data_IF_555929657973
#
_entry.id   IF_555929657973
#
_cell.length_a   1.000
_cell.length_b   1.000
_cell.length_c   1.000
_cell.angle_alpha   90.00
_cell.angle_beta   90.00
_cell.angle_gamma   90.00
#
_symmetry.space_group_name_H-M   'P 1'
#
loop_
_entity.id
_entity.type
_entity.pdbx_description
1 polymer ?
#
# COMPACT_ATOMS: atom_id res chain seq x y z
N UNK A 1 30.15 -3.80 -8.13
CA UNK A 1 28.51 -4.26 -8.06
C UNK A 1 27.89 -3.39 -8.85
N UNK A 2 26.56 -4.13 -9.37
CA UNK A 2 25.45 -2.70 -9.68
C UNK A 2 25.17 -1.83 -8.58
N UNK A 3 24.38 -0.71 -8.42
CA UNK A 3 23.48 -0.41 -7.49
C UNK A 3 22.18 -1.52 -7.37
N UNK A 4 21.68 -2.03 -8.39
CA UNK A 4 20.70 -2.82 -8.33
C UNK A 4 20.91 -4.09 -7.44
N UNK A 5 21.86 -4.44 -7.75
CA UNK A 5 22.87 -6.08 -7.42
C UNK A 5 22.33 -5.37 -5.62
N UNK A 6 23.23 -4.51 -4.86
CA UNK A 6 23.37 -3.61 -3.47
C UNK A 6 22.02 -3.30 -2.77
N UNK A 7 20.87 -3.07 -3.91
CA UNK A 7 19.32 -2.91 -3.45
C UNK A 7 19.01 -4.54 -3.40
N UNK A 8 19.42 -5.46 -3.92
CA UNK A 8 18.78 -6.96 -3.83
C UNK A 8 19.57 -7.17 -2.54
N UNK A 9 21.02 -7.08 -2.46
CA UNK A 9 21.28 -7.89 -1.30
C UNK A 9 20.47 -7.26 -0.11
N UNK A 10 20.49 -6.09 0.21
CA UNK A 10 19.45 -4.77 0.86
C UNK A 10 17.88 -5.88 1.48
N UNK A 11 17.57 -5.93 0.16
CA UNK A 11 15.99 -6.14 0.21
C UNK A 11 16.35 -7.78 0.99
N UNK A 12 16.48 -7.95 -0.22
CA UNK A 12 17.17 -9.78 0.67
C UNK A 12 17.69 -10.39 1.76
N UNK A 13 18.62 -9.09 2.75
CA UNK A 13 18.61 -8.96 4.14
C UNK A 13 17.25 -8.68 4.70
N UNK A 14 16.79 -7.98 4.47
CA UNK A 14 15.25 -8.02 4.81
C UNK A 14 13.98 -8.84 5.59
N UNK A 15 15.07 -9.94 4.70
CA UNK A 15 13.73 -10.94 4.61
C UNK A 15 13.88 -11.48 5.97
N UNK A 16 13.17 -12.01 6.42
CA UNK A 16 12.78 -12.77 7.46
C UNK A 16 13.43 -14.26 7.55
N UNK A 17 13.82 -14.85 8.56
CA UNK A 17 14.36 -16.34 8.56
C UNK A 17 13.31 -17.32 8.15
N UNK A 18 12.40 -17.26 8.45
CA UNK A 18 11.41 -18.05 8.04
C UNK A 18 10.68 -18.26 7.16
N UNK A 19 10.71 -16.68 6.71
CA UNK A 19 10.46 -17.50 4.78
C UNK A 19 11.44 -17.80 3.69
N UNK A 20 12.54 -17.94 4.42
CA UNK A 20 13.80 -18.40 3.78
C UNK A 20 14.00 -19.93 3.82
N UNK A 21 13.48 -20.16 5.00
CA UNK A 21 13.25 -22.07 5.43
C UNK A 21 11.49 -22.12 4.68
N UNK A 22 11.28 -21.17 4.25
CA UNK A 22 9.97 -21.57 3.75
C UNK A 22 10.16 -22.31 2.20
N UNK A 23 11.17 -21.21 1.50
CA UNK A 23 11.32 -21.07 0.06
C UNK A 23 12.25 -22.53 0.12
N UNK A 24 13.02 -22.53 0.72
CA UNK A 24 13.94 -23.81 0.67
C UNK A 24 13.33 -25.26 0.88
N UNK A 25 11.92 -24.84 1.80
CA UNK A 25 11.44 -26.49 2.25
C UNK A 25 10.52 -26.19 0.55
N UNK A 26 10.09 -25.13 -0.20
CA UNK A 26 8.83 -25.15 -1.60
C UNK A 26 10.12 -25.62 -2.45
N UNK A 27 11.17 -25.50 -2.35
CA UNK A 27 12.13 -25.75 -3.48
C UNK A 27 12.49 -27.52 -3.18
N UNK A 28 12.60 -28.18 -2.10
CA UNK A 28 12.69 -29.33 -2.02
C UNK A 28 11.26 -30.05 -2.40
N UNK A 29 10.16 -29.54 -2.24
CA UNK A 29 8.70 -30.26 -2.50
C UNK A 29 8.73 -29.70 -4.03
N UNK A 30 9.47 -28.92 -4.89
CA UNK A 30 9.59 -28.82 -6.55
C UNK A 30 10.87 -29.78 -6.88
N UNK A 31 11.50 -30.12 -6.28
CA UNK A 31 12.67 -31.02 -6.51
C UNK A 31 12.80 -32.09 -5.99
N UNK A 32 10.96 -32.73 -5.61
CA UNK A 32 10.44 -33.98 -5.25
C UNK A 32 11.26 -35.09 -4.30
N UNK A 33 12.20 -33.92 -3.19
CA UNK A 33 12.93 -34.35 -1.80
C UNK A 33 11.79 -34.77 -0.97
N UNK A 34 10.31 -34.11 -1.10
CA UNK A 34 9.45 -34.29 -0.22
C UNK A 34 8.27 -35.12 -0.86
N UNK A 35 8.19 -35.96 -0.57
CA UNK A 35 7.33 -37.02 -0.77
C UNK A 35 5.81 -36.50 -0.94
N UNK A 36 4.44 -36.34 -1.77
CA UNK A 36 3.30 -36.02 -1.63
C UNK A 36 2.76 -36.38 -0.46
N UNK A 37 2.83 -37.80 0.20
CA UNK A 37 2.15 -37.98 1.24
C UNK A 37 2.27 -37.26 2.42
N UNK A 38 3.38 -36.76 2.64
CA UNK A 38 4.18 -36.28 3.78
C UNK A 38 4.26 -34.40 3.64
N UNK A 39 3.51 -34.05 2.84
CA UNK A 39 3.74 -32.65 2.54
C UNK A 39 2.79 -31.61 3.64
N UNK A 40 1.35 -32.67 4.56
CA UNK A 40 1.05 -32.08 5.71
C UNK A 40 1.59 -31.41 6.67
N UNK A 41 2.49 -33.30 6.99
CA UNK A 41 3.22 -32.86 7.58
C UNK A 41 4.74 -32.55 7.84
N UNK A 42 5.03 -31.96 6.48
CA UNK A 42 6.47 -30.86 6.41
C UNK A 42 6.20 -29.63 7.19
N UNK A 43 5.10 -29.60 6.34
CA UNK A 43 4.64 -27.80 6.14
C UNK A 43 4.67 -28.03 7.94
N UNK A 44 3.88 -28.68 8.85
CA UNK A 44 3.94 -27.82 10.30
C UNK A 44 4.99 -28.91 10.70
N UNK A 45 5.60 -29.12 10.27
CA UNK A 45 7.37 -28.97 10.72
C UNK A 45 7.84 -28.00 10.35
N UNK A 46 7.35 -26.45 9.85
CA UNK A 46 8.63 -25.75 9.44
C UNK A 46 8.35 -24.92 10.78
N UNK A 47 9.42 -24.24 11.02
CA UNK A 47 9.69 -23.23 12.14
C UNK A 47 9.56 -21.86 11.16
N UNK A 48 7.74 -21.39 10.91
CA UNK A 48 7.15 -20.69 10.63
C UNK A 48 6.42 -20.15 11.19
N UNK A 49 6.56 -18.41 11.92
CA UNK A 49 6.05 -17.98 13.51
C UNK A 49 4.55 -18.39 13.08
N UNK A 50 4.18 -17.89 12.09
CA UNK A 50 3.19 -16.97 12.20
C UNK A 50 2.28 -18.79 11.03
N UNK A 51 3.03 -20.11 10.86
CA UNK A 51 2.22 -21.40 10.31
C UNK A 51 0.32 -21.41 10.70
N UNK A 52 0.17 -21.87 12.24
CA UNK A 52 -0.81 -21.39 12.73
C UNK A 52 -1.98 -20.83 12.00
N UNK A 53 -1.48 -19.26 12.02
CA UNK A 53 -2.53 -19.03 11.44
C UNK A 53 -2.72 -18.12 10.08
N UNK A 54 -1.83 -18.99 9.39
CA UNK A 54 -2.06 -19.24 8.00
C UNK A 54 -2.83 -20.57 7.56
N UNK A 55 -2.51 -21.29 7.99
CA UNK A 55 -3.22 -22.56 8.33
C UNK A 55 -4.88 -22.40 8.81
N UNK A 56 -5.49 -21.60 9.57
CA UNK A 56 -6.23 -20.81 9.93
C UNK A 56 -7.25 -20.32 8.66
N UNK A 57 -6.06 -19.20 8.03
CA UNK A 57 -7.00 -18.72 6.69
C UNK A 57 -6.95 -19.97 5.54
N UNK A 58 -6.00 -20.81 5.88
CA UNK A 58 -6.50 -21.74 4.47
C UNK A 58 -7.92 -22.56 4.83
N UNK A 59 -7.95 -22.88 6.03
CA UNK A 59 -9.26 -23.87 6.11
C UNK A 59 -10.10 -23.07 6.23
N UNK A 60 -10.68 -21.71 6.73
CA UNK A 60 -11.63 -20.80 6.65
C UNK A 60 -11.80 -20.00 5.91
N UNK A 61 -12.07 -20.12 5.10
CA UNK A 61 -12.09 -19.38 3.29
C UNK A 61 -12.56 -17.64 4.23
N UNK A 62 -12.98 -17.43 5.18
CA UNK A 62 -14.01 -16.20 4.78
C UNK A 62 -12.95 -15.28 6.20
N UNK A 63 -11.90 -16.11 6.54
CA UNK A 63 -11.17 -15.38 7.65
C UNK A 63 -10.02 -14.25 7.26
N UNK A 64 -9.92 -13.02 7.65
CA UNK A 64 -8.97 -12.36 7.21
C UNK A 64 -7.68 -12.31 8.29
N UNK A 65 -6.49 -12.08 7.61
CA UNK A 65 -4.87 -11.98 8.10
C UNK A 65 -5.14 -10.57 8.29
N UNK A 66 -5.08 -10.28 9.82
CA UNK A 66 -4.78 -8.73 9.93
C UNK A 66 -3.16 -8.65 10.63
N UNK A 67 -2.35 -8.00 9.64
CA UNK A 67 -1.07 -7.65 10.41
C UNK A 67 -0.74 -6.63 10.98
N UNK A 68 -0.21 -6.23 12.46
CA UNK A 68 0.24 -4.82 12.55
C UNK A 68 1.28 -4.55 11.60
N UNK A 69 1.52 -3.89 11.11
CA UNK A 69 2.62 -3.10 10.68
C UNK A 69 3.80 -2.40 11.66
N UNK A 70 3.24 -2.16 12.93
CA UNK A 70 4.35 -1.55 13.63
C UNK A 70 4.96 -2.58 15.04
N UNK A 71 4.32 -3.64 15.16
CA UNK A 71 4.77 -4.77 16.16
C UNK A 71 5.21 -6.12 15.40
N UNK A 72 4.76 -6.34 13.93
CA UNK A 72 4.49 -7.48 13.56
C UNK A 72 3.73 -8.62 13.38
N UNK A 73 2.98 -8.47 14.57
CA UNK A 73 1.87 -9.30 15.07
C UNK A 73 0.74 -9.11 13.63
N UNK A 74 0.79 -10.86 13.75
CA UNK A 74 -0.68 -11.38 13.29
C UNK A 74 -1.38 -12.14 13.88
N UNK A 75 -2.63 -11.85 13.19
CA UNK A 75 -3.92 -11.97 14.01
C UNK A 75 -5.05 -12.48 12.59
N UNK A 76 -5.88 -13.37 12.94
CA UNK A 76 -6.98 -14.17 11.81
C UNK A 76 -8.23 -13.55 12.75
N UNK A 77 -8.69 -13.24 11.85
CA UNK A 77 -10.00 -12.23 12.25
C UNK A 77 -11.02 -12.81 11.37
N UNK A 78 -12.63 -12.74 11.61
CA UNK A 78 -13.95 -12.67 10.88
C UNK A 78 -13.93 -11.64 10.11
N UNK A 79 -13.56 -10.22 10.49
CA UNK A 79 -13.73 -9.19 9.53
C UNK A 79 -12.70 -8.02 9.54
N UNK A 80 -12.76 -7.55 8.61
CA UNK A 80 -11.73 -6.35 8.54
C UNK A 80 -11.93 -5.47 9.89
N UNK A 81 -10.64 -5.39 10.58
CA UNK A 81 -9.94 -3.92 11.67
C UNK A 81 -9.26 -3.38 10.70
N UNK A 82 -9.51 -1.94 11.49
CA UNK A 82 -8.90 -0.60 11.65
C UNK A 82 -7.32 -0.71 12.22
N UNK A 83 -6.04 -0.13 11.05
CA UNK A 83 -5.02 0.17 11.79
C UNK A 83 -4.23 -0.94 11.40
N UNK A 84 -4.78 -2.46 10.91
CA UNK A 84 -4.04 -3.15 10.31
C UNK A 84 -3.46 -3.28 8.85
N UNK A 85 -2.87 -4.04 8.47
CA UNK A 85 -3.16 -4.83 7.01
C UNK A 85 -3.59 -5.67 6.68
N UNK A 86 -4.56 -5.45 6.08
CA UNK A 86 -5.65 -6.43 5.87
C UNK A 86 -5.69 -7.65 4.75
N UNK A 87 -5.17 -9.13 5.04
CA UNK A 87 -5.29 -9.55 3.71
C UNK A 87 -6.66 -10.56 3.98
N UNK A 88 -7.01 -11.08 2.91
CA UNK A 88 -8.55 -11.58 2.88
C UNK A 88 -7.69 -13.31 2.09
N UNK A 89 -8.01 -14.38 3.03
CA UNK A 89 -7.80 -15.47 2.04
C UNK A 89 -7.95 -16.13 0.93
N UNK A 90 -9.39 -15.50 0.78
CA UNK A 90 -10.15 -15.78 -0.34
C UNK A 90 -10.30 -16.99 -0.72
N UNK A 91 -11.38 -17.45 -1.54
CA UNK A 91 -11.66 -18.78 -2.20
C UNK A 91 -10.78 -18.87 -3.42
N UNK A 92 -10.32 -20.20 -3.74
CA UNK A 92 -9.85 -20.27 -5.40
C UNK A 92 -10.52 -19.45 -6.37
N UNK A 93 -11.88 -19.98 -6.22
CA UNK A 93 -12.59 -18.75 -7.53
C UNK A 93 -12.72 -17.58 -6.76
N UNK A 94 -12.86 -16.91 -6.01
CA UNK A 94 -12.77 -15.46 -5.55
C UNK A 94 -11.19 -15.11 -6.37
N UNK A 95 -10.17 -15.67 -6.09
CA UNK A 95 -8.76 -15.15 -6.67
C UNK A 95 -8.86 -15.19 -7.68
N UNK A 96 -9.40 -16.32 -8.53
CA UNK A 96 -9.56 -16.26 -9.91
C UNK A 96 -10.56 -15.84 -10.64
N UNK A 97 -11.58 -15.25 -10.29
CA UNK A 97 -12.53 -14.14 -10.76
C UNK A 97 -11.60 -12.74 -10.52
N UNK A 98 -10.61 -12.86 -9.55
CA UNK A 98 -9.92 -11.23 -9.90
C UNK A 98 -8.81 -11.09 -10.39
N UNK A 99 -8.60 -12.38 -11.47
CA UNK A 99 -6.93 -11.88 -12.15
C UNK A 99 -7.20 -11.88 -13.62
N UNK A 100 -6.42 -10.97 -14.31
CA UNK A 100 -7.11 -10.42 -15.53
C UNK A 100 -7.23 -11.53 -16.64
N UNK A 101 -7.44 -11.51 -17.45
CA UNK A 101 -8.60 -12.97 -18.90
C UNK A 101 -6.85 -12.98 -18.83
N UNK A 102 -5.73 -12.13 -19.18
CA UNK A 102 -4.36 -12.66 -19.74
C UNK A 102 -3.70 -13.79 -19.16
N UNK A 103 -3.80 -13.37 -17.55
CA UNK A 103 -3.24 -14.33 -16.63
C UNK A 103 -3.70 -15.59 -16.19
N UNK A 104 -5.28 -15.55 -16.45
CA UNK A 104 -5.80 -16.66 -16.64
C UNK A 104 -5.89 -17.59 -17.75
N UNK A 105 -5.79 -17.01 -18.87
CA UNK A 105 -5.28 -17.93 -19.80
C UNK A 105 -4.24 -18.21 -20.01
N UNK A 106 -2.95 -17.54 -19.54
CA UNK A 106 -1.46 -17.86 -19.17
C UNK A 106 -1.75 -19.37 -18.49
N UNK A 107 -2.47 -19.18 -17.13
CA UNK A 107 -2.20 -20.01 -15.99
C UNK A 107 -3.01 -21.43 -16.66
N UNK A 108 -4.14 -21.01 -17.69
CA UNK A 108 -4.55 -22.42 -18.23
C UNK A 108 -3.44 -22.59 -19.24
N UNK A 109 -2.57 -22.17 -19.96
CA UNK A 109 -2.45 -22.56 -21.04
C UNK A 109 -0.79 -22.99 -20.41
N UNK A 110 -0.20 -22.84 -19.53
CA UNK A 110 0.79 -23.25 -18.63
C UNK A 110 0.94 -24.75 -18.05
N UNK A 111 -0.52 -24.73 -17.57
CA UNK A 111 -1.24 -25.76 -16.61
C UNK A 111 -1.88 -27.27 -17.53
N UNK A 112 -1.98 -26.54 -18.63
CA UNK A 112 -2.41 -27.67 -19.80
C UNK A 112 -1.33 -28.51 -20.43
N UNK A 113 -0.26 -27.55 -20.82
CA UNK A 113 0.92 -28.18 -20.83
C UNK A 113 1.41 -29.05 -20.63
N UNK A 114 1.84 -28.88 -19.22
CA UNK A 114 2.25 -30.06 -18.27
C UNK A 114 0.90 -31.55 -18.05
N UNK A 115 -0.04 -31.52 -18.43
CA UNK A 115 -1.10 -32.10 -18.47
C UNK A 115 -1.41 -32.71 -19.74
N UNK A 116 -0.59 -32.75 -21.16
CA UNK A 116 -0.66 -32.84 -22.31
C UNK A 116 0.97 -33.45 -22.40
N UNK A 117 1.14 -34.59 -22.90
CA UNK A 117 2.15 -35.05 -23.51
C UNK A 117 2.66 -34.33 -24.74
N UNK A 118 3.54 -34.83 -25.19
CA UNK A 118 4.20 -34.58 -26.67
C UNK A 118 3.81 -34.59 -27.68
N UNK A 119 2.37 -35.67 -27.97
CA UNK A 119 1.34 -35.47 -29.03
C UNK A 119 0.18 -34.46 -28.58
N UNK A 120 0.28 -33.95 -27.49
CA UNK A 120 -1.11 -32.95 -27.52
C UNK A 120 -1.87 -33.69 -26.57
N UNK A 121 -2.19 -35.29 -25.83
CA UNK A 121 -2.87 -36.38 -25.63
C UNK A 121 -2.84 -35.92 -23.93
N UNK A 122 -4.28 -35.55 -23.65
CA UNK A 122 -4.23 -35.55 -21.70
C UNK A 122 -3.86 -37.01 -21.47
N UNK A 123 -2.50 -36.60 -19.95
CA UNK A 123 -1.98 -37.76 -19.62
C UNK A 123 -3.05 -37.68 -18.29
N UNK A 124 -3.80 -37.58 -17.96
CA UNK A 124 -4.39 -37.18 -16.69
C UNK A 124 -6.46 -36.94 -16.76
N UNK A 125 -7.12 -38.51 -16.05
CA UNK A 125 -7.94 -38.50 -15.96
C UNK A 125 -8.67 -36.76 -15.80
N UNK A 126 -10.18 -36.73 -15.97
CA UNK A 126 -10.87 -35.39 -14.98
C UNK A 126 -10.74 -35.10 -13.49
N UNK A 127 -11.08 -35.83 -13.06
CA UNK A 127 -10.52 -36.21 -11.60
C UNK A 127 -9.02 -35.52 -11.13
N UNK A 128 -7.92 -35.99 -11.75
CA UNK A 128 -6.84 -35.79 -11.84
C UNK A 128 -6.09 -34.25 -12.38
N UNK A 129 -6.78 -34.12 -13.20
CA UNK A 129 -6.87 -32.37 -13.46
C UNK A 129 -7.24 -31.25 -12.77
N UNK A 130 -8.50 -31.95 -11.95
CA UNK A 130 -9.50 -30.83 -10.89
C UNK A 130 -8.69 -30.88 -9.62
N UNK A 131 -7.54 -32.35 -9.64
CA UNK A 131 -6.68 -32.27 -8.37
C UNK A 131 -5.81 -31.24 -8.93
N UNK A 132 -4.87 -31.27 -9.80
CA UNK A 132 -4.05 -30.20 -10.60
C UNK A 132 -4.20 -28.64 -10.25
N UNK A 133 -5.41 -28.84 -10.47
CA UNK A 133 -6.03 -26.85 -10.17
C UNK A 133 -5.92 -26.50 -8.92
N UNK A 134 -6.57 -27.45 -7.99
CA UNK A 134 -6.51 -27.24 -6.48
C UNK A 134 -5.44 -27.14 -5.90
N UNK A 135 -4.22 -28.23 -6.44
CA UNK A 135 -2.97 -27.81 -5.59
C UNK A 135 -2.07 -26.45 -5.74
N UNK A 136 -2.37 -26.17 -7.38
CA UNK A 136 -1.72 -24.85 -7.14
C UNK A 136 -2.84 -23.76 -7.09
N UNK A 137 -4.12 -23.31 -6.51
CA UNK A 137 -4.17 -22.78 -5.43
C UNK A 137 -3.87 -23.20 -4.28
N UNK A 138 -4.14 -24.38 -3.98
CA UNK A 138 -3.54 -24.52 -2.60
C UNK A 138 -1.90 -23.56 -2.09
N UNK A 139 -1.03 -24.11 -2.99
CA UNK A 139 -0.02 -23.44 -2.86
C UNK A 139 0.33 -22.05 -3.17
N UNK A 140 -0.50 -21.52 -4.33
CA UNK A 140 -0.53 -20.33 -4.31
C UNK A 140 -0.62 -19.31 -3.25
N UNK A 141 -1.99 -19.65 -2.50
CA UNK A 141 -2.59 -18.75 -1.55
C UNK A 141 -1.98 -19.20 0.04
N UNK A 142 -0.93 -20.32 0.09
CA UNK A 142 0.27 -20.56 0.80
C UNK A 142 1.29 -19.66 0.89
N UNK A 143 1.65 -19.61 -0.20
CA UNK A 143 2.91 -18.62 -0.76
C UNK A 143 2.27 -17.06 -0.10
N UNK A 144 1.42 -16.90 -0.61
CA UNK A 144 0.97 -15.47 -0.63
C UNK A 144 0.97 -14.92 1.10
N UNK A 145 0.17 -15.93 1.67
CA UNK A 145 -0.25 -16.27 2.84
C UNK A 145 1.28 -15.89 4.05
N UNK A 146 2.12 -16.52 3.53
CA UNK A 146 3.45 -16.35 4.15
C UNK A 146 3.96 -15.00 4.05
N UNK A 147 4.04 -14.86 2.97
CA UNK A 147 4.48 -13.19 2.83
C UNK A 147 4.11 -12.39 3.43
N UNK A 148 2.81 -12.74 2.92
CA UNK A 148 1.98 -11.15 3.67
C UNK A 148 2.04 -11.63 5.43
N UNK A 149 2.49 -12.09 6.10
CA UNK A 149 2.78 -12.46 7.82
C UNK A 149 4.07 -12.36 7.85
N UNK A 150 5.04 -12.31 7.00
CA UNK A 150 6.39 -11.52 7.48
C UNK A 150 6.45 -10.12 6.71
N UNK A 151 5.75 -9.30 6.45
CA UNK A 151 5.64 -8.19 5.78
C UNK A 151 6.36 -6.98 6.90
N UNK A 152 5.67 -7.30 8.22
CA UNK A 152 5.80 -6.91 9.33
C UNK A 152 7.63 -6.49 9.89
N UNK A 153 7.47 -8.40 10.09
CA UNK A 153 9.34 -8.01 10.04
C UNK A 153 10.31 -8.11 9.13
N UNK A 154 9.64 -7.95 7.88
CA UNK A 154 10.58 -7.13 6.95
C UNK A 154 10.73 -5.19 6.96
N UNK A 155 9.42 -5.47 7.52
CA UNK A 155 9.75 -3.36 7.82
C UNK A 155 10.78 -3.46 8.49
N UNK A 156 10.39 -3.98 10.05
CA UNK A 156 11.63 -4.08 11.05
C UNK A 156 13.07 -3.90 10.83
N UNK A 157 12.99 -5.08 10.33
CA UNK A 157 14.63 -5.52 9.49
C UNK A 157 15.28 -4.09 8.73
N UNK A 158 13.87 -3.79 7.88
CA UNK A 158 14.20 -2.53 7.71
C UNK A 158 14.61 -1.30 8.16
N UNK A 159 13.77 -1.16 8.92
CA UNK A 159 13.91 -0.12 9.80
C UNK A 159 15.34 0.10 10.68
N UNK A 160 15.60 -1.08 11.15
CA UNK A 160 17.12 -1.73 12.06
C UNK A 160 17.94 -0.97 11.21
N UNK A 161 18.08 -1.64 9.81
CA UNK A 161 19.57 -1.32 9.44
C UNK A 161 19.22 0.16 9.24
N UNK A 162 18.36 1.47 8.39
CA UNK A 162 18.35 1.73 8.30
C UNK A 162 18.49 3.32 9.60
N UNK A 163 18.02 2.97 10.67
CA UNK A 163 17.75 3.75 11.58
C UNK A 163 18.86 3.58 12.99
N UNK A 164 18.97 1.88 13.37
CA UNK A 164 19.70 1.79 14.04
C UNK A 164 21.17 1.46 13.86
N UNK A 165 21.22 0.90 12.79
CA UNK A 165 22.34 0.56 12.04
C UNK A 165 23.24 1.72 11.22
N UNK A 166 22.05 2.76 10.96
CA UNK A 166 22.49 3.61 10.19
C UNK A 166 23.22 3.73 8.87
N UNK A 167 22.71 2.39 8.18
CA UNK A 167 23.13 2.06 6.84
C UNK A 167 22.65 3.40 6.00
N UNK A 168 23.23 3.67 5.44
CA UNK A 168 22.72 4.79 4.65
C UNK A 168 22.42 4.02 2.98
N UNK A 169 22.55 3.45 2.41
CA UNK A 169 21.94 2.91 1.38
C UNK A 169 20.77 2.82 1.43
N UNK A 170 20.15 1.81 2.34
CA UNK A 170 18.66 1.92 2.18
C UNK A 170 17.72 3.57 2.26
N UNK A 171 18.37 4.16 2.87
CA UNK A 171 17.91 5.67 2.88
C UNK A 171 18.18 5.98 1.53
N UNK A 172 19.54 5.98 0.78
CA UNK A 172 19.84 6.43 -0.18
C UNK A 172 18.69 5.72 -1.51
N UNK A 173 18.50 4.29 -1.37
CA UNK A 173 17.31 4.05 -2.33
C UNK A 173 15.93 4.51 -1.96
N UNK A 174 15.53 4.97 -0.94
CA UNK A 174 14.66 5.72 -0.76
C UNK A 174 14.78 6.96 -1.24
N UNK A 175 15.65 7.94 -1.13
CA UNK A 175 15.82 8.99 -1.67
C UNK A 175 15.49 8.85 -2.93
N UNK A 176 16.26 8.30 -3.85
CA UNK A 176 16.07 7.78 -5.15
C UNK A 176 15.15 7.58 -6.08
N UNK A 177 13.84 6.18 -5.12
CA UNK A 177 12.67 5.94 -5.95
C UNK A 177 11.81 7.21 -5.64
N UNK A 178 11.85 8.21 -4.11
CA UNK A 178 10.91 8.70 -4.10
C UNK A 178 11.32 10.40 -4.95
N UNK A 179 12.38 10.40 -5.00
CA UNK A 179 13.13 11.86 -5.28
C UNK A 179 13.57 12.04 -6.37
N UNK A 180 14.19 11.09 -7.17
CA UNK A 180 15.37 11.17 -8.42
C UNK A 180 14.81 10.55 -8.69
N UNK A 181 13.43 10.50 -9.61
CA UNK A 181 12.96 10.19 -11.00
C UNK A 181 13.70 8.28 -10.65
N UNK A 182 13.53 7.42 -9.65
CA UNK A 182 13.94 6.20 -9.59
C UNK A 182 12.98 5.09 -10.09
N UNK A 183 11.53 5.41 -10.29
CA UNK A 183 10.86 4.19 -10.97
C UNK A 183 9.98 4.35 -12.16
N UNK A 184 10.63 5.66 -12.53
CA UNK A 184 10.98 5.73 -14.54
C UNK A 184 12.35 4.78 -15.25
N UNK A 185 13.40 5.61 -13.82
CA UNK A 185 14.62 4.54 -14.48
C UNK A 185 14.12 3.30 -14.20
N UNK A 186 13.64 2.82 -13.05
CA UNK A 186 13.53 1.30 -13.13
C UNK A 186 12.61 0.96 -13.90
N UNK A 187 11.76 1.60 -14.88
CA UNK A 187 10.94 1.05 -15.71
C UNK A 187 12.52 0.95 -17.11
N UNK A 188 12.95 1.90 -17.27
CA UNK A 188 13.94 1.62 -17.92
C UNK A 188 14.88 0.19 -17.85
N UNK A 189 15.26 -0.05 -16.77
CA UNK A 189 16.23 -1.58 -16.69
C UNK A 189 15.01 -2.29 -16.53
N UNK A 190 13.84 -2.59 -16.37
CA UNK A 190 12.79 -3.52 -16.86
C UNK A 190 12.81 -3.95 -18.43
N UNK A 191 12.73 -2.17 -19.13
CA UNK A 191 12.92 -2.70 -20.53
C UNK A 191 14.15 -3.60 -20.89
N UNK A 192 15.09 -3.00 -20.18
CA UNK A 192 16.58 -3.64 -20.88
C UNK A 192 15.97 -5.26 -20.45
N UNK A 193 15.66 -5.38 -19.57
CA UNK A 193 15.43 -6.90 -19.50
C UNK A 193 14.31 -7.88 -20.45
N UNK A 194 13.47 -6.94 -20.90
CA UNK A 194 12.30 -7.85 -21.80
C UNK A 194 13.31 -7.83 -22.93
N UNK A 195 14.24 -6.86 -23.17
CA UNK A 195 15.23 -6.83 -24.90
C UNK A 195 15.53 -7.86 -24.34
N UNK A 196 16.23 -8.83 -23.37
CA UNK A 196 17.04 -9.36 -23.54
C UNK A 196 16.37 -11.19 -24.07
N UNK A 197 17.67 -11.56 -24.82
CA UNK A 197 17.69 -13.09 -25.70
C UNK A 197 16.69 -14.26 -25.23
N UNK A 198 16.43 -14.46 -23.88
CA UNK A 198 15.24 -15.28 -23.06
C UNK A 198 14.13 -14.74 -22.66
N UNK A 199 13.05 -14.01 -22.86
CA UNK A 199 11.92 -13.91 -22.22
C UNK A 199 10.65 -14.52 -22.67
N UNK A 200 10.79 -15.25 -21.54
CA UNK A 200 9.05 -15.93 -22.07
C UNK A 200 8.09 -15.23 -21.72
N UNK A 201 6.50 -15.80 -21.96
CA UNK A 201 5.69 -14.94 -22.00
C UNK A 201 5.06 -14.44 -20.37
N UNK A 202 5.23 -15.40 -19.33
CA UNK A 202 5.32 -15.19 -18.07
C UNK A 202 6.05 -13.68 -17.23
N UNK A 203 7.53 -14.20 -18.03
CA UNK A 203 8.53 -12.73 -17.65
C UNK A 203 8.04 -11.46 -18.41
N UNK A 204 6.83 -11.49 -19.43
CA UNK A 204 6.48 -10.90 -19.68
C UNK A 204 5.66 -9.54 -18.81
N UNK A 205 4.82 -10.91 -18.75
CA UNK A 205 3.41 -10.35 -17.88
C UNK A 205 3.74 -10.45 -16.15
N UNK A 206 4.98 -10.46 -15.58
CA UNK A 206 5.63 -9.78 -14.39
C UNK A 206 5.65 -8.34 -14.81
N UNK A 207 6.80 -7.66 -15.67
CA UNK A 207 6.74 -6.74 -16.07
C UNK A 207 5.89 -5.90 -16.44
N UNK A 208 4.98 -6.37 -16.98
CA UNK A 208 3.68 -5.49 -17.47
C UNK A 208 3.22 -4.85 -16.05
N UNK A 209 3.26 -6.34 -15.41
CA UNK A 209 2.40 -5.79 -13.92
C UNK A 209 3.31 -4.81 -13.04
N UNK A 210 4.84 -5.23 -13.37
CA UNK A 210 5.43 -4.25 -12.42
C UNK A 210 5.43 -2.66 -12.75
N UNK A 211 5.21 -2.42 -14.09
CA UNK A 211 5.01 -1.34 -14.67
C UNK A 211 3.89 -0.76 -14.37
N UNK A 212 2.59 -1.20 -14.64
CA UNK A 212 1.51 -0.82 -13.88
C UNK A 212 1.09 -0.15 -12.27
N UNK A 213 1.85 -1.24 -11.43
CA UNK A 213 1.98 -0.99 -10.24
C UNK A 213 2.78 0.44 -10.38
N UNK A 214 4.15 0.78 -11.02
CA UNK A 214 5.19 1.61 -10.65
C UNK A 214 4.10 3.34 -10.94
N UNK A 215 3.62 3.05 -12.35
CA UNK A 215 3.18 4.19 -12.98
C UNK A 215 1.59 4.60 -12.02
N UNK A 216 0.93 3.80 -11.74
CA UNK A 216 -0.68 3.99 -10.79
C UNK A 216 0.08 4.62 -9.29
N UNK A 217 1.13 4.03 -8.68
CA UNK A 217 1.35 4.30 -7.19
C UNK A 217 2.57 5.40 -7.64
N UNK A 218 3.36 5.69 -8.47
CA UNK A 218 3.89 7.70 -8.40
C UNK A 218 3.16 8.49 -8.50
N UNK A 219 2.28 8.07 -9.56
CA UNK A 219 1.04 9.35 -9.72
C UNK A 219 0.39 9.59 -8.77
N UNK A 220 -0.21 8.47 -8.11
CA UNK A 220 -1.23 8.70 -6.96
C UNK A 220 -0.21 8.86 -5.94
N UNK A 221 1.03 9.16 -5.46
CA UNK A 221 2.36 9.57 -4.59
C UNK A 221 2.27 11.17 -5.34
N UNK A 222 2.24 11.28 -6.50
CA UNK A 222 2.79 12.37 -6.69
C UNK A 222 4.14 12.75 -7.02
N UNK A 223 5.14 11.49 -7.23
CA UNK A 223 6.46 11.10 -7.39
C UNK A 223 6.72 11.96 -8.69
N UNK A 224 5.91 10.85 -9.68
CA UNK A 224 5.93 11.27 -11.12
C UNK A 224 4.74 12.08 -11.77
N UNK A 225 4.88 12.81 -13.45
CA UNK A 225 3.74 12.91 -14.10
C UNK A 225 3.34 11.88 -15.12
N UNK A 226 2.15 12.30 -15.94
CA UNK A 226 1.77 11.90 -17.01
C UNK A 226 3.31 12.30 -18.22
N UNK A 227 3.48 13.62 -17.25
CA UNK A 227 4.19 13.80 -19.19
C UNK A 227 5.73 13.37 -18.66
N UNK A 228 6.31 13.03 -17.48
CA UNK A 228 7.41 11.89 -17.21
C UNK A 228 7.70 10.78 -17.51
N UNK A 229 6.17 9.86 -17.81
CA UNK A 229 5.87 8.93 -18.12
C UNK A 229 5.62 8.57 -19.32
N UNK A 230 5.25 9.46 -20.13
CA UNK A 230 5.28 10.13 -21.64
C UNK A 230 6.42 9.84 -22.06
N UNK A 231 7.12 10.81 -21.67
CA UNK A 231 8.93 10.33 -22.01
C UNK A 231 9.25 9.32 -22.07
N UNK A 232 9.21 8.76 -20.50
CA UNK A 232 10.16 7.25 -20.57
C UNK A 232 9.24 6.19 -21.16
N UNK A 233 7.78 6.10 -21.49
CA UNK A 233 7.76 4.97 -22.53
C UNK A 233 7.93 5.46 -24.06
N UNK A 234 8.52 6.64 -24.10
CA UNK A 234 8.36 7.14 -25.74
C UNK A 234 10.47 6.33 -25.87
N UNK A 235 10.83 6.17 -24.28
CA UNK A 235 12.18 5.46 -24.92
C UNK A 235 12.41 4.25 -24.49
N UNK A 236 11.28 3.45 -23.86
CA UNK A 236 11.11 2.01 -23.77
C UNK A 236 10.79 0.91 -25.68
N UNK A 237 10.81 0.33 -25.16
CA UNK A 237 10.18 -1.11 -26.22
C UNK A 237 8.20 -0.74 -26.33
N UNK A 238 7.80 -1.47 -27.66
CA UNK A 238 6.62 -1.26 -27.73
C UNK A 238 5.26 -2.06 -26.58
N UNK A 239 6.17 -2.95 -25.72
CA UNK A 239 5.95 -3.55 -24.91
C UNK A 239 4.88 -2.57 -23.64
N UNK A 240 6.25 -1.52 -22.84
CA UNK A 240 5.77 -0.71 -22.21
C UNK A 240 5.50 0.12 -22.37
N UNK A 241 5.48 0.54 -23.96
CA UNK A 241 5.39 1.73 -24.23
C UNK A 241 3.55 1.72 -24.33
N UNK A 242 3.00 0.78 -25.15
CA UNK A 242 1.58 0.57 -24.85
C UNK A 242 0.69 0.36 -23.68
N UNK A 243 1.46 -0.12 -22.14
CA UNK A 243 1.37 -0.56 -21.09
C UNK A 243 1.24 0.66 -20.61
N UNK A 244 2.13 1.59 -20.29
CA UNK A 244 2.39 3.10 -19.93
C UNK A 244 0.91 3.61 -20.86
N UNK A 245 1.06 3.78 -21.75
CA UNK A 245 0.04 4.88 -22.61
C UNK A 245 -1.27 4.07 -22.44
N UNK A 246 -1.37 3.10 -22.38
CA UNK A 246 -2.81 2.59 -22.17
C UNK A 246 -3.01 2.97 -20.58
N UNK A 247 -2.59 2.98 -19.51
CA UNK A 247 -3.25 3.39 -18.31
C UNK A 247 -3.17 4.63 -18.16
N UNK A 248 -2.15 5.61 -18.71
CA UNK A 248 -2.13 7.03 -18.89
C UNK A 248 -3.89 7.62 -19.58
N UNK A 249 -3.72 7.33 -20.28
CA UNK A 249 -5.27 7.17 -20.99
C UNK A 249 -6.60 7.18 -20.37
N UNK A 250 -6.65 5.86 -20.04
CA UNK A 250 -7.62 5.69 -18.96
C UNK A 250 -7.71 6.23 -17.83
N UNK A 251 -6.32 7.23 -16.84
CA UNK A 251 -7.07 7.84 -15.82
C UNK A 251 -7.24 9.15 -15.98
N UNK A 252 -8.61 9.20 -15.07
CA UNK A 252 -9.33 10.84 -15.58
C UNK A 252 -8.02 11.71 -14.92
N UNK A 253 -8.08 13.02 -15.54
CA UNK A 253 -6.95 13.85 -15.58
C UNK A 253 -7.06 14.87 -14.00
N UNK A 254 -6.19 14.30 -13.21
CA UNK A 254 -6.00 15.40 -11.93
C UNK A 254 -5.20 16.31 -12.29
N UNK A 255 -6.18 17.03 -12.46
CA UNK A 255 -5.61 18.81 -13.07
C UNK A 255 -4.21 19.52 -12.11
N UNK A 256 -2.75 19.00 -12.35
CA UNK A 256 -1.90 20.09 -11.71
C UNK A 256 -1.19 19.72 -10.43
N UNK A 257 -2.52 19.63 -9.31
CA UNK A 257 -1.91 19.95 -7.88
C UNK A 257 -1.40 18.66 -7.88
N UNK A 258 0.25 19.22 -7.93
CA UNK A 258 1.09 18.22 -6.82
C UNK A 258 0.48 18.55 -5.52
N UNK A 259 -0.27 17.01 -4.98
CA UNK A 259 -0.44 16.85 -3.76
C UNK A 259 0.78 17.18 -3.03
N UNK A 260 1.30 18.13 -2.42
CA UNK A 260 2.30 18.46 -1.48
C UNK A 260 1.91 17.83 0.09
N UNK A 261 1.73 16.33 -0.06
CA UNK A 261 1.47 16.08 1.70
C UNK A 261 2.25 16.74 2.70
N UNK A 262 1.21 17.35 3.32
CA UNK A 262 2.08 18.44 4.34
C UNK A 262 1.36 17.65 5.81
N UNK A 263 2.27 17.33 6.57
CA UNK A 263 2.07 16.83 7.97
C UNK A 263 1.36 17.83 8.45
N UNK A 264 0.56 17.31 10.26
CA UNK A 264 0.08 18.50 10.79
C UNK A 264 1.16 19.20 11.16
N UNK A 265 2.41 18.46 11.20
CA UNK A 265 3.93 19.68 11.77
C UNK A 265 4.61 20.28 10.75
N UNK A 266 4.27 20.20 9.80
CA UNK A 266 4.61 21.20 8.32
C UNK A 266 3.99 22.45 8.81
N UNK A 267 2.30 22.10 9.09
CA UNK A 267 1.45 23.07 9.15
C UNK A 267 1.17 24.01 10.47
N UNK A 268 2.10 23.62 11.44
CA UNK A 268 1.48 24.36 12.70
C UNK A 268 3.30 25.40 12.58
N UNK A 269 2.85 26.40 13.32
CA UNK A 269 3.91 27.21 13.96
C UNK A 269 4.02 27.54 14.85
N UNK A 270 5.25 27.47 15.59
CA UNK A 270 4.96 27.51 17.03
C UNK A 270 5.57 26.56 18.19
N UNK A 271 5.08 26.40 19.22
CA UNK A 271 4.95 24.85 19.83
C UNK A 271 4.44 23.98 19.35
N UNK A 272 4.87 22.86 18.16
CA UNK A 272 4.21 21.97 17.70
C UNK A 272 3.58 20.83 18.79
N UNK A 273 4.31 20.65 19.89
CA UNK A 273 3.99 19.46 20.80
C UNK A 273 2.65 19.88 21.76
N UNK A 274 2.75 21.27 22.28
CA UNK A 274 1.72 21.47 22.72
C UNK A 274 0.50 21.99 21.75
N UNK A 275 0.37 22.45 20.56
CA UNK A 275 -0.64 22.40 19.79
C UNK A 275 -1.03 21.16 19.30
N UNK A 276 -0.21 20.24 18.99
CA UNK A 276 -1.06 18.77 18.52
C UNK A 276 -1.49 18.16 19.61
N UNK A 277 -0.95 18.51 20.89
CA UNK A 277 -1.87 17.53 22.32
C UNK A 277 -3.07 18.31 22.23
N UNK A 278 -3.54 19.68 22.18
CA UNK A 278 -4.80 20.60 22.43
C UNK A 278 -5.60 20.37 20.60
N UNK A 279 -4.99 20.02 20.06
CA UNK A 279 -5.71 19.72 18.77
C UNK A 279 -6.34 18.49 19.16
N UNK A 280 -5.47 17.28 19.32
CA UNK A 280 -6.14 16.31 19.71
C UNK A 280 -7.46 16.51 20.69
N UNK A 281 -7.42 16.72 21.60
CA UNK A 281 -8.09 17.12 23.04
C UNK A 281 -9.33 18.09 22.40
N UNK A 282 -9.32 18.91 21.49
CA UNK A 282 -10.22 19.30 20.83
C UNK A 282 -10.98 18.21 19.77
N UNK A 283 -10.55 17.16 19.35
CA UNK A 283 -11.02 16.38 18.46
C UNK A 283 -11.66 15.12 19.09
N UNK A 284 -11.28 15.17 20.40
CA UNK A 284 -11.96 14.08 21.31
C UNK A 284 -13.04 14.55 22.24
N UNK A 285 -13.08 16.23 22.23
CA UNK A 285 -14.58 16.86 22.70
C UNK A 285 -15.67 17.02 22.00
N UNK A 286 -15.12 17.15 20.43
CA UNK A 286 -15.99 17.81 19.34
C UNK A 286 -16.11 16.95 17.99
N UNK A 287 -17.02 15.94 18.00
CA UNK A 287 -16.61 14.64 17.53
C UNK A 287 -17.87 14.80 15.78
N UNK A 288 -18.14 15.59 15.47
CA UNK A 288 -18.96 16.17 14.57
C UNK A 288 -17.80 16.63 13.66
N UNK A 289 -17.73 15.80 12.22
CA UNK A 289 -16.80 16.66 11.19
C UNK A 289 -16.95 17.65 10.98
N UNK A 290 -17.88 18.38 10.69
CA UNK A 290 -18.40 19.77 11.09
C UNK A 290 -17.40 20.74 11.61
N UNK A 291 -16.82 20.68 13.31
CA UNK A 291 -16.20 20.62 13.75
C UNK A 291 -14.65 20.91 13.46
N UNK A 292 -14.16 20.63 12.07
CA UNK A 292 -12.94 20.49 11.49
C UNK A 292 -12.75 22.24 10.73
N UNK A 293 -14.00 22.36 10.56
CA UNK A 293 -13.93 24.02 10.06
C UNK A 293 -14.22 24.71 10.96
N UNK A 294 -13.99 24.50 12.59
CA UNK A 294 -13.93 25.40 13.66
C UNK A 294 -12.74 25.56 13.96
N UNK A 295 -11.74 24.19 14.46
CA UNK A 295 -10.43 24.04 14.64
C UNK A 295 -9.47 24.62 13.52
N UNK A 296 -9.94 24.78 12.28
CA UNK A 296 -9.18 25.18 11.18
C UNK A 296 -8.99 27.06 11.38
N UNK A 297 -10.32 27.39 11.84
CA UNK A 297 -10.73 28.61 12.22
C UNK A 297 -9.49 29.31 13.28
N UNK A 298 -9.61 28.13 14.52
CA UNK A 298 -9.39 28.79 16.25
C UNK A 298 -7.62 28.73 15.74
N UNK A 299 -7.30 27.88 14.82
CA UNK A 299 -5.77 27.96 14.50
C UNK A 299 -5.29 28.41 13.95
N UNK A 300 -5.73 29.25 12.67
CA UNK A 300 -5.83 30.73 11.69
C UNK A 300 -6.10 31.70 12.61
N UNK A 301 -6.93 32.01 13.64
CA UNK A 301 -6.82 32.97 14.28
C UNK A 301 -5.80 33.19 15.41
N UNK A 302 -5.43 32.42 16.33
CA UNK A 302 -4.53 32.33 17.07
C UNK A 302 -2.92 31.65 16.30
N UNK A 303 -2.87 32.25 14.94
CA UNK A 303 -1.53 32.24 14.39
C UNK A 303 -0.87 30.58 14.25
N UNK A 304 -1.33 29.63 15.15
CA UNK A 304 -0.37 28.46 15.02
C UNK A 304 -0.55 27.81 13.00
N UNK A 305 -1.54 28.31 12.31
CA UNK A 305 -2.12 28.22 11.13
C UNK A 305 -1.74 29.32 10.57
N UNK A 306 -0.94 29.46 9.22
CA UNK A 306 -0.81 30.50 8.23
C UNK A 306 -2.55 30.61 7.53
N UNK A 307 -2.94 31.57 7.44
CA UNK A 307 -4.09 31.54 6.91
C UNK A 307 -4.41 31.29 5.35
N UNK A 308 -3.42 31.46 4.62
CA UNK A 308 -2.72 30.69 3.04
C UNK A 308 -2.71 29.39 2.92
N UNK A 309 -3.19 28.14 3.69
CA UNK A 309 -3.27 27.10 4.22
C UNK A 309 -5.08 26.87 3.60
N UNK A 310 -5.12 25.97 2.82
CA UNK A 310 -6.44 25.51 1.65
C UNK A 310 -7.02 24.49 3.31
N UNK A 311 -8.13 24.23 3.26
CA UNK A 311 -8.90 23.28 3.86
C UNK A 311 -8.58 22.16 3.28
N UNK A 312 -8.50 21.37 2.38
CA UNK A 312 -7.87 20.19 2.08
C UNK A 312 -6.83 19.82 2.44
N UNK A 313 -5.79 20.78 2.49
CA UNK A 313 -4.06 20.16 2.82
C UNK A 313 -4.35 20.00 4.56
N UNK A 314 -5.09 21.14 5.13
CA UNK A 314 -5.36 20.56 6.68
C UNK A 314 -6.36 19.42 6.83
N UNK A 315 -7.47 19.35 6.48
CA UNK A 315 -8.28 18.11 6.57
C UNK A 315 -7.65 16.78 6.48
N UNK A 316 -6.34 16.35 5.57
CA UNK A 316 -5.69 15.43 5.23
C UNK A 316 -4.51 15.66 6.75
N UNK A 317 -4.14 16.60 6.82
CA UNK A 317 -3.15 16.41 7.70
C UNK A 317 -3.47 15.97 8.90
N UNK A 318 -4.78 16.20 9.56
CA UNK A 318 -5.45 15.90 10.37
C UNK A 318 -6.21 14.33 10.84
N UNK A 319 -6.18 13.72 9.59
CA UNK A 319 -6.78 12.48 9.19
C UNK A 319 -5.80 11.50 9.07
N UNK A 320 -4.22 11.70 8.73
CA UNK A 320 -2.92 11.41 9.06
C UNK A 320 -2.28 11.53 10.84
N UNK A 321 -2.85 12.54 11.18
CA UNK A 321 -2.55 13.00 12.73
C UNK A 321 -3.29 11.78 13.39
N UNK A 322 -4.20 11.28 13.04
CA UNK A 322 -5.85 10.53 13.82
C UNK A 322 -5.71 9.19 12.98
N UNK A 323 -5.26 9.28 12.31
CA UNK A 323 -5.55 7.56 11.33
C UNK A 323 -6.49 7.21 11.25
N UNK A 324 -7.79 8.37 11.23
CA UNK A 324 -9.25 8.52 10.88
C UNK A 324 -9.81 8.77 9.98
N UNK A 325 -10.72 8.45 9.32
CA UNK A 325 -11.21 9.87 8.10
C UNK A 325 -12.65 10.32 8.23
N UNK A 326 -12.86 11.79 8.11
CA UNK A 326 -13.61 12.34 7.56
C UNK A 326 -13.98 12.80 6.78
N UNK A 327 -15.47 12.80 6.84
CA UNK A 327 -16.19 14.05 5.51
C UNK A 327 -15.83 15.11 5.78
N UNK A 328 -15.23 15.85 4.29
CA UNK A 328 -14.80 17.01 3.80
C UNK A 328 -15.46 17.91 3.61
N UNK A 329 -17.07 17.62 2.45
CA UNK A 329 -17.63 18.39 1.87
C UNK A 329 -18.61 19.71 2.79
N UNK A 330 -18.73 19.23 4.02
CA UNK A 330 -19.55 19.92 4.80
C UNK A 330 -18.62 21.14 5.70
N UNK A 331 -17.53 20.62 5.95
CA UNK A 331 -16.77 21.30 6.90
C UNK A 331 -16.32 22.27 5.95
N UNK A 332 -15.51 21.89 4.51
CA UNK A 332 -14.97 22.38 3.87
C UNK A 332 -15.79 23.90 3.39
N UNK A 333 -16.98 23.84 3.19
CA UNK A 333 -18.28 24.49 2.64
C UNK A 333 -18.24 25.95 3.91
N UNK A 334 -18.40 24.77 5.09
CA UNK A 334 -18.35 26.06 6.56
C UNK A 334 -17.17 26.50 6.46
N UNK A 335 -15.92 26.01 6.52
CA UNK A 335 -14.88 27.18 6.43
C UNK A 335 -14.78 27.87 5.72
N UNK A 336 -15.40 28.01 3.92
CA UNK A 336 -15.48 28.53 3.56
C UNK A 336 -16.32 30.35 4.03
N UNK A 337 -17.46 29.73 4.11
CA UNK A 337 -18.17 30.81 4.84
C UNK A 337 -17.60 31.56 5.94
N UNK A 338 -16.88 30.78 6.93
CA UNK A 338 -16.68 31.64 8.07
C UNK A 338 -15.31 32.45 7.41
N UNK A 339 -14.58 32.05 6.51
CA UNK A 339 -13.06 33.07 5.85
C UNK A 339 -13.88 34.21 5.15
N UNK A 340 -15.10 34.21 4.21
CA UNK A 340 -15.63 35.43 3.62
C UNK A 340 -16.51 36.49 4.48
N UNK A 341 -16.84 35.87 5.70
CA UNK A 341 -17.78 36.79 6.34
C UNK A 341 -16.72 37.30 7.40
N UNK A 342 -15.74 37.60 7.20
CA UNK A 342 -14.65 37.85 8.15
C UNK A 342 -14.42 38.10 9.83
N UNK A 343 -15.76 37.04 10.26
CA UNK A 343 -16.26 36.76 11.82
C UNK A 343 -17.45 38.39 12.28
N UNK A 344 -17.69 38.62 11.01
CA UNK A 344 -18.06 40.10 11.50
C UNK A 344 -19.83 39.42 11.26
N UNK A 345 -20.17 38.91 10.68
CA UNK A 345 -21.44 38.52 10.52
C UNK A 345 -22.59 38.72 11.40
N UNK A 346 -23.85 39.11 11.84
CA UNK A 346 -25.04 39.11 13.05
C UNK A 346 -25.61 38.18 12.46
N UNK A 347 -25.32 37.06 11.94
CA UNK A 347 -26.00 35.75 11.82
C UNK A 347 -26.71 34.62 12.81
N UNK A 348 -27.84 34.85 12.87
CA UNK A 348 -28.67 35.06 13.93
C UNK A 348 -28.91 33.14 14.40
N UNK A 349 -28.59 32.21 13.29
CA UNK A 349 -28.88 30.80 13.57
C UNK A 349 -28.19 29.92 14.43
N UNK A 350 -29.17 28.94 14.94
CA UNK A 350 -28.64 28.40 15.78
C UNK A 350 -27.32 27.45 15.91
N UNK A 351 -26.89 27.35 14.81
CA UNK A 351 -25.48 26.68 14.33
C UNK A 351 -24.42 27.26 14.68
N UNK A 352 -24.83 29.20 13.78
CA UNK A 352 -23.69 29.61 14.32
C UNK A 352 -23.53 30.29 15.56
N UNK A 353 -24.21 30.33 16.20
CA UNK A 353 -23.97 30.11 18.49
C UNK A 353 -23.20 29.21 18.31
N UNK A 354 -23.82 27.95 18.24
CA UNK A 354 -22.71 26.84 18.76
C UNK A 354 -21.42 26.76 17.95
N UNK A 355 -21.34 27.38 16.79
CA UNK A 355 -19.82 27.30 16.25
C UNK A 355 -18.84 28.31 16.84
N UNK A 356 -20.01 29.34 17.10
CA UNK A 356 -18.97 30.63 17.87
C UNK A 356 -18.84 30.20 19.31
N UNK A 357 -19.61 29.32 20.67
CA UNK A 357 -19.32 29.01 20.93
C UNK A 357 -18.21 28.09 21.70
N UNK A 358 -18.21 27.28 20.08
CA UNK A 358 -16.65 26.35 20.18
C UNK A 358 -15.39 27.29 20.01
N UNK A 359 -15.39 27.99 19.04
CA UNK A 359 -14.30 28.58 18.61
C UNK A 359 -13.96 29.51 19.61
N UNK A 360 -14.53 30.24 20.38
CA UNK A 360 -14.40 31.12 21.55
C UNK A 360 -13.77 30.34 22.37
N UNK A 361 -14.12 29.66 23.23
CA UNK A 361 -13.27 28.59 23.70
C UNK A 361 -12.40 27.91 23.65
N UNK A 362 -12.32 27.57 22.56
CA UNK A 362 -10.57 26.71 21.79
C UNK A 362 -9.62 28.00 21.63
N UNK A 363 -9.99 28.75 21.28
CA UNK A 363 -9.34 30.03 20.87
C UNK A 363 -8.27 30.26 22.09
N UNK A 364 -9.22 30.37 23.88
CA UNK A 364 -8.30 30.26 24.64
C UNK A 364 -7.33 29.35 25.20
N UNK A 365 -7.70 28.32 25.14
CA UNK A 365 -6.75 26.89 25.03
C UNK A 365 -6.08 27.17 23.73
N UNK A 366 -6.00 27.67 22.43
CA UNK A 366 -4.49 27.63 22.11
C UNK A 366 -3.91 28.86 22.05
N UNK A 367 -4.14 29.62 22.22
CA UNK A 367 -3.45 31.03 22.95
C UNK A 367 -2.80 30.83 24.33
N UNK A 368 -2.58 30.07 24.89
CA UNK A 368 -2.48 29.61 26.15
C UNK A 368 -0.67 28.58 25.63
N UNK A 369 -0.72 27.96 23.69
CA UNK A 369 -0.15 26.94 23.05
C UNK A 369 1.03 27.89 22.81
N UNK A 370 0.61 29.42 22.76
CA UNK A 370 2.25 30.24 21.85
C UNK A 370 3.63 30.04 22.25
#
# INVERSE_FOLDING_TARGET
MSIITEMMDVAKNCVPEEVRVFHNWLGDVLNGKVKMADITQSIQGLSIEHIHMIAKCLVYKEQWMAIDMKTGEVKVTSKKVNGYLMVRSGTPIEIWNRMSVDKRVYIVSQTEALMKNSKGCWMFSNLERKMIYQAITFFARLIFLTYASATGHFLANLYDLVIERKDNLPYCMYYYVVFDHGLTKMAMLLNQFLLSENIDQGSMLMVKDCINALVLHSLDMGTETKASWEKTADECGADIWKEVAFLLRSMKGRRGNKKQVMTIDDLIVGNKAEVKQCIMEFLETNTEDICLAYLLVVLVKTEHIKSSVKYMTFHRAIEQLTQRHYGYDVPQKRYGEMKEFNFKCSMQSASYKKAKKIIDRWTICFEECK
#
